data_IF_862250452815
#
_entry.id   IF_862250452815
#
_cell.length_a   1.000
_cell.length_b   1.000
_cell.length_c   1.000
_cell.angle_alpha   90.00
_cell.angle_beta   90.00
_cell.angle_gamma   90.00
#
_symmetry.space_group_name_H-M   'P 1'
#
loop_
_entity.id
_entity.type
_entity.pdbx_description
1 polymer ?
#
# COMPACT_ATOMS: atom_id res chain seq x y z
N UNK A 1 4.00 3.41 -11.89
CA UNK A 1 3.34 2.94 -10.96
C UNK A 1 4.06 2.43 -9.88
N UNK A 2 4.21 2.97 -8.83
CA UNK A 2 5.05 2.81 -7.64
C UNK A 2 4.49 1.36 -7.00
N UNK A 3 5.32 0.36 -7.28
CA UNK A 3 5.58 -1.18 -6.91
C UNK A 3 5.81 -0.29 -5.31
N UNK A 4 5.39 -0.70 -4.20
CA UNK A 4 5.67 -0.51 -2.97
C UNK A 4 5.67 -2.51 -2.53
N UNK A 5 7.03 -3.23 -1.89
CA UNK A 5 7.42 -3.74 -1.48
C UNK A 5 6.56 -3.85 -0.24
N UNK A 6 6.03 -5.45 0.32
CA UNK A 6 5.71 -4.97 2.11
C UNK A 6 7.27 -5.12 2.68
N UNK A 7 7.31 -4.20 4.18
CA UNK A 7 8.20 -4.14 4.41
C UNK A 7 8.93 -5.32 5.76
N UNK A 8 7.90 -6.87 5.55
CA UNK A 8 7.61 -7.80 6.55
C UNK A 8 7.82 -9.08 5.64
N UNK A 9 7.73 -8.89 4.35
CA UNK A 9 7.81 -10.24 3.62
C UNK A 9 8.29 -10.05 2.90
N UNK A 10 8.58 -8.57 1.91
CA UNK A 10 9.31 -8.60 0.67
C UNK A 10 8.46 -8.49 -0.49
N UNK A 11 7.02 -9.44 0.02
CA UNK A 11 6.01 -9.20 -1.21
C UNK A 11 5.54 -7.95 -2.40
N UNK A 12 5.04 -8.24 -3.03
CA UNK A 12 4.07 -7.21 -3.52
C UNK A 12 2.95 -6.29 -3.23
N UNK A 13 2.83 -5.23 -3.05
CA UNK A 13 1.83 -4.62 -2.25
C UNK A 13 1.10 -4.10 -3.31
N UNK A 14 -0.36 -4.33 -3.53
CA UNK A 14 -1.46 -3.96 -4.58
C UNK A 14 -2.08 -2.47 -3.79
N UNK A 15 -1.46 -1.37 -4.53
CA UNK A 15 -2.11 -0.23 -4.56
C UNK A 15 -3.45 0.26 -4.52
N UNK A 16 -4.08 0.49 -3.64
CA UNK A 16 -5.52 1.78 -4.70
C UNK A 16 -5.59 2.54 -3.91
N UNK A 17 -5.95 4.17 -4.62
CA UNK A 17 -6.70 4.93 -4.45
C UNK A 17 -7.64 5.29 -3.98
N UNK A 18 -8.29 5.68 -3.02
CA UNK A 18 -9.80 6.09 -2.80
C UNK A 18 -10.11 7.07 -1.27
N UNK A 19 -10.85 7.66 -1.99
CA UNK A 19 -11.31 9.14 -0.91
C UNK A 19 -9.90 9.80 -0.13
N UNK A 20 -9.00 10.04 -1.45
CA UNK A 20 -7.84 11.25 -1.32
C UNK A 20 -7.04 10.05 -0.08
N UNK A 21 -6.68 8.88 -0.03
CA UNK A 21 -6.10 7.57 1.17
C UNK A 21 -5.66 7.00 -0.47
N UNK A 22 -4.23 6.48 -0.05
CA UNK A 22 -3.16 5.44 -0.78
C UNK A 22 -3.63 4.19 0.10
N UNK A 23 -3.99 3.42 -0.08
CA UNK A 23 -4.47 2.00 0.56
C UNK A 23 -3.07 0.93 -0.24
N UNK A 24 -2.56 0.43 0.74
CA UNK A 24 -1.36 -0.53 0.42
C UNK A 24 -1.56 -2.15 0.79
N UNK A 25 -2.36 -3.31 0.18
CA UNK A 25 -2.11 -4.45 1.00
C UNK A 25 -1.17 -5.24 0.16
N UNK A 26 -0.80 -6.01 1.38
CA UNK A 26 -0.16 -7.01 1.32
C UNK A 26 -0.67 -8.69 0.88
N UNK A 27 -0.55 -8.80 -0.05
CA UNK A 27 -1.76 -10.58 -0.45
C UNK A 27 -1.11 -11.20 0.07
N UNK A 28 0.01 -11.36 1.01
CA UNK A 28 0.85 -12.41 1.05
C UNK A 28 0.65 -12.34 2.78
N UNK A 29 0.82 -11.18 3.01
CA UNK A 29 0.62 -11.22 5.12
C UNK A 29 -0.31 -10.45 5.33
N UNK A 30 -1.31 -9.79 4.40
CA UNK A 30 -2.88 -9.11 4.73
C UNK A 30 -2.31 -7.74 5.62
N UNK A 31 -1.10 -7.37 5.23
CA UNK A 31 -0.80 -6.00 6.10
C UNK A 31 -1.49 -5.10 5.28
N UNK A 32 -1.88 -4.02 5.74
CA UNK A 32 -2.53 -2.72 5.53
C UNK A 32 -1.15 -1.52 5.77
N UNK A 33 -1.10 -1.04 4.81
CA UNK A 33 -0.64 0.35 4.73
C UNK A 33 -1.19 1.52 4.00
N UNK A 34 -2.30 2.95 5.07
CA UNK A 34 -2.88 3.49 4.67
C UNK A 34 -2.03 4.89 4.34
N UNK A 35 -2.13 5.45 3.50
CA UNK A 35 -1.00 7.10 3.51
C UNK A 35 -2.31 7.62 2.73
N UNK A 36 -2.24 8.96 3.19
CA UNK A 36 -2.81 10.30 3.03
C UNK A 36 -2.27 11.00 1.68
N UNK A 37 -3.16 11.00 0.94
CA UNK A 37 -2.80 11.74 -0.79
C UNK A 37 -2.70 13.67 -0.39
N UNK A 38 -2.85 14.13 0.92
CA UNK A 38 -2.23 15.20 1.41
C UNK A 38 -0.78 15.20 1.55
N UNK A 39 -0.06 14.58 1.57
CA UNK A 39 1.74 14.32 1.67
C UNK A 39 1.92 14.20 0.78
N UNK A 40 1.52 14.36 -0.32
CA UNK A 40 2.55 14.21 -1.97
C UNK A 40 2.21 15.21 -2.61
#
# INVERSE_FOLDING_TARGET
MIAKRCPECGSEMKGHSFNGRLYYLCQKCGKELIIPLLYL
#
